data_IF_356710475345
#
_entry.id   IF_356710475345
#
_cell.length_a   1.000
_cell.length_b   1.000
_cell.length_c   1.000
_cell.angle_alpha   90.00
_cell.angle_beta   90.00
_cell.angle_gamma   90.00
#
_symmetry.space_group_name_H-M   'P 1'
#
loop_
_entity.id
_entity.type
_entity.pdbx_description
1 polymer ?
#
# COMPACT_ATOMS: atom_id res chain seq x y z
N UNK A 1 8.58 19.91 2.87
CA UNK A 1 9.05 19.20 1.28
C UNK A 1 7.85 19.47 0.20
N UNK A 2 8.34 19.75 -0.99
CA UNK A 2 7.17 19.98 -1.55
C UNK A 2 7.23 18.38 -2.32
N UNK A 3 6.13 17.38 -2.23
CA UNK A 3 6.08 16.14 -3.18
C UNK A 3 6.48 16.37 -4.33
N UNK A 4 7.63 16.09 -4.81
CA UNK A 4 7.46 15.88 -6.39
C UNK A 4 6.52 14.99 -6.97
N UNK A 5 5.92 15.73 -8.09
CA UNK A 5 4.99 15.18 -8.81
C UNK A 5 5.46 14.02 -9.59
N UNK A 6 5.96 12.78 -9.54
CA UNK A 6 6.34 11.55 -9.99
C UNK A 6 5.55 11.83 -11.94
N UNK A 7 6.11 11.11 -12.65
CA UNK A 7 5.67 11.29 -13.96
C UNK A 7 5.14 9.94 -14.01
N UNK A 8 3.97 9.63 -14.35
CA UNK A 8 2.63 8.76 -14.89
C UNK A 8 3.69 7.83 -16.00
N UNK A 9 3.54 6.67 -16.16
CA UNK A 9 4.09 6.03 -17.36
C UNK A 9 3.71 6.64 -18.56
N UNK A 10 2.29 7.36 -19.05
CA UNK A 10 1.81 7.44 -20.59
C UNK A 10 3.04 8.56 -20.18
N UNK A 11 3.61 9.87 -19.40
CA UNK A 11 3.74 11.03 -19.52
C UNK A 11 5.39 10.42 -19.67
N UNK A 12 6.24 9.73 -19.01
CA UNK A 12 7.43 9.42 -18.93
C UNK A 12 7.78 8.95 -20.40
N UNK A 13 6.82 7.86 -21.45
CA UNK A 13 6.99 7.69 -22.87
C UNK A 13 6.89 9.14 -23.91
N UNK A 14 6.63 9.92 -23.24
CA UNK A 14 6.03 11.21 -24.13
C UNK A 14 7.31 12.46 -23.78
N UNK A 15 8.07 11.91 -22.36
CA UNK A 15 9.06 12.62 -22.18
C UNK A 15 10.51 13.05 -23.25
N UNK A 16 10.53 13.76 -23.90
CA UNK A 16 11.50 14.57 -24.74
C UNK A 16 13.05 13.53 -24.19
N UNK A 17 13.18 14.00 -23.20
CA UNK A 17 14.74 13.39 -22.44
C UNK A 17 14.53 12.20 -22.16
N UNK A 18 13.31 11.11 -21.53
CA UNK A 18 13.25 9.90 -21.77
C UNK A 18 13.46 9.75 -23.32
N UNK A 19 12.79 9.88 -24.21
CA UNK A 19 12.77 9.49 -26.02
C UNK A 19 14.44 9.74 -26.10
N UNK A 20 14.87 10.65 -25.68
CA UNK A 20 16.06 10.80 -26.41
C UNK A 20 17.14 9.89 -25.67
N UNK A 21 16.96 9.39 -24.65
CA UNK A 21 17.88 8.22 -24.10
C UNK A 21 17.32 6.54 -24.45
N UNK A 22 16.15 6.67 -24.70
CA UNK A 22 15.77 5.37 -25.21
C UNK A 22 16.10 5.42 -26.58
N UNK A 23 16.30 6.46 -27.06
CA UNK A 23 16.51 5.80 -28.97
C UNK A 23 18.52 5.87 -29.10
N UNK A 24 18.74 6.96 -27.97
CA UNK A 24 20.47 6.74 -27.79
C UNK A 24 20.64 4.54 -27.60
N UNK A 25 20.21 4.38 -26.55
CA UNK A 25 20.40 3.09 -26.29
C UNK A 25 19.63 1.96 -27.29
N UNK A 26 18.85 2.28 -28.26
CA UNK A 26 18.25 1.32 -29.09
C UNK A 26 17.14 0.67 -28.33
N UNK A 27 16.48 1.33 -27.48
CA UNK A 27 15.30 0.92 -26.66
C UNK A 27 14.00 1.17 -27.40
N UNK A 28 12.69 -0.01 -27.72
CA UNK A 28 11.64 0.34 -28.28
C UNK A 28 10.46 1.18 -27.14
N UNK A 29 9.97 2.69 -27.63
CA UNK A 29 9.09 3.25 -26.46
C UNK A 29 8.16 2.37 -26.40
N UNK A 30 7.19 1.02 -27.25
CA UNK A 30 6.23 0.10 -27.08
C UNK A 30 6.68 -0.75 -26.03
N UNK A 31 7.81 -1.54 -26.21
CA UNK A 31 8.38 -2.22 -25.37
C UNK A 31 8.09 -1.65 -24.08
N UNK A 32 9.14 -0.84 -23.78
CA UNK A 32 9.56 -0.20 -22.79
C UNK A 32 8.39 0.23 -21.77
N UNK A 33 7.38 0.48 -22.53
CA UNK A 33 5.70 1.12 -21.90
C UNK A 33 5.03 -0.32 -21.28
N UNK A 34 5.27 -1.52 -21.96
CA UNK A 34 4.57 -2.34 -21.40
C UNK A 34 5.39 -3.36 -20.62
N UNK A 35 6.73 -3.10 -20.41
CA UNK A 35 7.24 -3.55 -19.11
C UNK A 35 7.00 -2.67 -17.87
N UNK A 36 7.02 -1.60 -17.98
CA UNK A 36 6.27 -0.42 -17.15
C UNK A 36 5.54 -1.03 -16.61
N UNK A 37 4.21 -1.40 -17.50
CA UNK A 37 2.87 -2.17 -16.73
C UNK A 37 3.08 -3.20 -16.25
N UNK A 38 3.35 -4.01 -17.17
CA UNK A 38 3.56 -5.36 -15.98
C UNK A 38 4.66 -5.13 -14.56
N UNK A 39 5.48 -4.14 -14.79
CA UNK A 39 5.83 -4.18 -13.25
C UNK A 39 4.75 -3.13 -12.34
N UNK A 40 4.09 -2.56 -12.87
CA UNK A 40 3.09 -1.98 -12.06
C UNK A 40 1.67 -2.68 -11.55
N UNK A 41 1.81 -3.76 -12.64
CA UNK A 41 0.64 -4.69 -12.64
C UNK A 41 1.11 -5.57 -11.23
N UNK A 42 2.24 -6.01 -11.59
CA UNK A 42 2.99 -6.78 -9.71
C UNK A 42 2.93 -6.16 -8.45
N UNK A 43 3.05 -4.90 -8.62
CA UNK A 43 3.26 -4.11 -7.45
C UNK A 43 1.60 -3.46 -7.06
N UNK A 44 1.08 -3.44 -8.30
CA UNK A 44 -0.70 -3.42 -7.63
C UNK A 44 -0.88 -4.35 -6.09
N UNK A 45 -0.75 -4.02 -4.80
CA UNK A 45 -1.43 -5.08 -3.81
C UNK A 45 -2.21 -5.83 -4.42
N UNK A 46 -2.35 -6.91 -4.58
CA UNK A 46 -3.56 -7.57 -5.17
C UNK A 46 -4.42 -6.99 -4.13
N UNK A 47 -5.64 -6.72 -4.17
CA UNK A 47 -7.00 -6.20 -3.02
C UNK A 47 -7.00 -7.41 -2.52
N UNK A 48 -6.04 -7.26 -0.96
CA UNK A 48 -6.57 -8.18 -0.05
C UNK A 48 -7.69 -7.43 0.60
N UNK A 49 -8.77 -6.97 0.29
CA UNK A 49 -10.13 -6.53 0.77
C UNK A 49 -9.67 -6.83 2.39
N UNK A 50 -9.85 -6.09 3.47
CA UNK A 50 -9.65 -6.55 4.45
C UNK A 50 -10.66 -7.15 4.58
N UNK A 51 -10.73 -8.55 5.41
CA UNK A 51 -11.52 -9.41 5.94
C UNK A 51 -12.92 -9.12 6.91
N UNK A 52 -12.42 -7.62 7.14
CA UNK A 52 -13.27 -7.04 7.69
C UNK A 52 -14.63 -6.80 7.40
N UNK A 53 -14.92 -6.73 6.32
CA UNK A 53 -16.30 -6.54 5.37
C UNK A 53 -17.22 -7.95 5.63
N UNK A 54 -16.44 -9.37 5.75
CA UNK A 54 -17.34 -10.31 5.65
C UNK A 54 -18.07 -10.65 7.07
N UNK A 55 -18.29 -9.77 7.87
CA UNK A 55 -19.20 -10.83 8.93
C UNK A 55 -19.97 -9.47 9.32
N UNK A 56 -20.81 -9.05 8.29
CA UNK A 56 -22.32 -8.45 8.46
C UNK A 56 -23.51 -9.65 8.53
N UNK A 57 -23.57 -10.63 9.42
CA UNK A 57 -23.95 -12.00 9.30
C UNK A 57 -23.94 -13.33 10.57
N UNK A 58 -23.27 -13.11 11.45
CA UNK A 58 -23.30 -14.54 12.48
C UNK A 58 -23.48 -14.08 13.61
N UNK A 59 -24.65 -13.95 13.81
CA UNK A 59 -24.69 -14.09 15.68
C UNK A 59 -24.03 -14.82 16.29
N UNK A 60 -22.85 -15.15 16.84
CA UNK A 60 -22.61 -15.56 18.15
C UNK A 60 -22.16 -15.31 19.71
N UNK A 61 -22.78 -15.32 20.20
CA UNK A 61 -22.64 -15.36 21.71
C UNK A 61 -20.81 -15.78 22.10
N UNK A 62 -19.84 -14.74 22.12
CA UNK A 62 -18.83 -15.33 23.10
C UNK A 62 -18.22 -14.38 24.23
N UNK A 63 -18.92 -14.50 25.85
CA UNK A 63 -18.89 -13.60 26.92
C UNK A 63 -17.23 -13.48 27.07
N UNK A 64 -16.94 -12.30 26.73
CA UNK A 64 -15.79 -11.63 27.27
C UNK A 64 -16.07 -11.57 28.82
N UNK A 65 -14.63 -12.40 29.52
CA UNK A 65 -14.85 -12.23 30.84
C UNK A 65 -14.15 -10.96 31.34
N UNK A 66 -14.43 -9.97 32.03
CA UNK A 66 -13.64 -9.18 32.08
C UNK A 66 -13.00 -9.24 33.53
N UNK A 67 -11.75 -9.30 33.42
CA UNK A 67 -10.58 -9.32 34.20
C UNK A 67 -10.46 -7.55 34.96
N UNK A 68 -11.10 -6.93 35.62
CA UNK A 68 -10.96 -5.99 36.74
C UNK A 68 -10.10 -6.07 37.11
N UNK A 69 -8.54 -5.44 36.99
CA UNK A 69 -6.94 -5.42 38.22
C UNK A 69 -8.13 -4.12 39.19
N UNK A 70 -8.18 -4.51 40.31
CA UNK A 70 -7.97 -3.27 41.41
C UNK A 70 -7.19 -2.12 41.61
N UNK A 71 -6.81 -1.36 41.29
CA UNK A 71 -6.21 -0.18 41.47
C UNK A 71 -5.84 0.05 43.04
N UNK A 72 -4.36 0.61 43.52
CA UNK A 72 -4.27 0.86 45.40
C UNK A 72 -4.62 0.37 46.37
N UNK A 73 -3.69 -0.11 47.41
CA UNK A 73 -3.68 0.29 48.41
C UNK A 73 -2.39 0.53 48.83
N UNK A 74 -2.15 1.73 49.22
CA UNK A 74 -0.70 2.23 49.70
C UNK A 74 -0.73 2.01 51.06
N UNK A 75 -0.18 1.36 52.09
CA UNK A 75 0.21 1.35 53.72
C UNK A 75 1.74 1.45 53.99
N UNK A 76 2.04 2.49 53.74
CA UNK A 76 3.44 3.08 54.84
C UNK A 76 3.34 2.58 56.17
N UNK A 77 4.70 1.79 56.16
CA UNK A 77 5.09 1.33 57.67
C UNK A 77 6.50 1.99 58.15
N UNK A 78 7.10 2.99 59.63
CA UNK A 78 7.56 3.78 59.37
C UNK A 78 8.73 2.58 60.16
#
# INVERSE_FOLDING_TARGET
>A
MQKRKDLTIDEAIRDPMIRLVMKADGIDPRAFERMLRSRAAEQAPDEILPSFLEDSGSGRARRMRHFAKPFGEASVSW
#
